data_IF_258967581752
#
_entry.id   IF_258967581752
#
_cell.length_a   1.000
_cell.length_b   1.000
_cell.length_c   1.000
_cell.angle_alpha   90.00
_cell.angle_beta   90.00
_cell.angle_gamma   90.00
#
_symmetry.space_group_name_H-M   'P 1'
#
loop_
_entity.id
_entity.type
_entity.pdbx_description
1 polymer ?
#
# COMPACT_ATOMS: atom_id res chain seq x y z
N UNK A 1 -16.16 7.05 0.19
CA UNK A 1 -14.37 8.06 -0.07
C UNK A 1 -12.92 7.48 0.18
N UNK A 2 -12.90 6.56 1.29
CA UNK A 2 -11.77 6.51 1.91
C UNK A 2 -10.54 5.49 0.81
N UNK A 3 -11.55 4.45 0.20
CA UNK A 3 -10.93 4.06 -0.74
C UNK A 3 -10.10 4.43 -1.54
N UNK A 4 -11.40 5.28 -2.92
CA UNK A 4 -10.86 5.95 -3.19
C UNK A 4 -9.60 6.86 -3.01
N UNK A 5 -9.20 7.92 -1.77
CA UNK A 5 -8.29 8.63 -1.02
C UNK A 5 -7.38 7.63 -1.26
N UNK A 6 -7.70 6.53 -0.95
CA UNK A 6 -6.21 5.78 0.02
C UNK A 6 -5.40 5.98 -1.88
N UNK A 7 -6.52 5.26 -2.95
CA UNK A 7 -5.85 5.16 -4.38
C UNK A 7 -5.40 6.54 -5.00
N UNK A 8 -5.88 7.08 -4.93
CA UNK A 8 -5.88 8.34 -5.32
C UNK A 8 -4.30 8.70 -4.80
N UNK A 9 -3.86 8.48 -3.53
CA UNK A 9 -2.78 9.51 -2.72
C UNK A 9 -1.42 7.79 -3.58
N UNK A 10 -1.85 6.64 -3.10
CA UNK A 10 -1.02 5.62 -4.05
C UNK A 10 -0.78 6.54 -5.52
N UNK A 11 -1.38 6.51 -6.44
CA UNK A 11 -0.85 7.62 -8.08
C UNK A 11 -0.45 8.18 -7.78
N UNK A 12 -0.95 9.44 -6.73
CA UNK A 12 -0.40 10.63 -6.89
C UNK A 12 1.14 10.41 -6.09
N UNK A 13 1.67 9.67 -5.82
CA UNK A 13 3.10 9.12 -4.99
C UNK A 13 4.07 8.71 -6.11
N UNK A 14 3.72 7.98 -7.33
CA UNK A 14 4.39 7.54 -7.82
C UNK A 14 4.12 6.13 -7.80
N UNK A 15 2.80 5.55 -7.19
CA UNK A 15 3.11 3.86 -7.11
C UNK A 15 1.82 3.38 -7.76
N UNK A 16 2.23 1.84 -8.39
CA UNK A 16 1.28 1.53 -8.99
C UNK A 16 0.83 0.32 -8.16
N UNK A 17 -0.70 0.24 -8.23
CA UNK A 17 -1.13 -0.74 -7.76
C UNK A 17 -0.92 -2.07 -8.57
N UNK A 18 -0.55 -3.14 -7.87
CA UNK A 18 -0.34 -4.25 -8.70
C UNK A 18 -1.54 -5.78 -7.84
N UNK A 19 -1.95 -5.28 -7.23
CA UNK A 19 -2.84 -6.21 -6.50
C UNK A 19 -3.97 -5.24 -4.90
N UNK A 20 -4.88 -6.12 -5.00
CA UNK A 20 -5.49 -5.08 -3.68
C UNK A 20 -6.17 -6.39 -3.40
N UNK A 21 -6.75 -6.65 -1.97
CA UNK A 21 -7.33 -7.67 -1.02
C UNK A 21 -7.99 -6.63 0.09
N UNK A 22 -9.41 -7.04 0.07
CA UNK A 22 -10.16 -6.37 1.24
C UNK A 22 -10.58 -7.24 1.79
N UNK A 23 -10.73 -7.42 3.12
CA UNK A 23 -11.45 -8.07 4.18
C UNK A 23 -12.26 -7.00 4.89
N UNK A 24 -13.16 -7.49 6.20
CA UNK A 24 -13.53 -7.24 6.72
C UNK A 24 -12.98 -7.16 8.02
N UNK A 25 -12.91 -6.48 8.98
CA UNK A 25 -11.62 -6.91 10.10
C UNK A 25 -12.58 -7.48 11.23
N UNK A 26 -12.13 -8.23 11.94
CA UNK A 26 -12.89 -8.96 13.29
C UNK A 26 -14.24 -8.23 13.99
N UNK A 27 -13.92 -7.39 14.02
CA UNK A 27 -14.83 -6.30 14.58
C UNK A 27 -15.88 -5.38 13.90
N UNK A 28 -16.49 -5.99 12.71
CA UNK A 28 -17.24 -5.27 11.88
C UNK A 28 -17.27 -4.04 11.02
N UNK A 29 -16.47 -3.13 12.00
CA UNK A 29 -16.26 -1.74 11.84
C UNK A 29 -15.19 -1.25 11.05
N UNK A 30 -14.29 -2.07 10.63
CA UNK A 30 -12.86 -2.02 10.09
C UNK A 30 -12.96 -2.64 8.84
N UNK A 31 -12.42 -2.19 7.71
CA UNK A 31 -11.91 -3.34 6.42
C UNK A 31 -10.29 -2.94 6.63
N UNK A 32 -9.63 -4.46 6.34
CA UNK A 32 -8.60 -4.14 6.00
C UNK A 32 -8.09 -4.26 4.64
N UNK A 33 -7.29 -3.56 4.66
CA UNK A 33 -6.76 -3.08 2.65
C UNK A 33 -5.81 -3.64 2.60
N UNK A 34 -5.11 -4.79 2.28
CA UNK A 34 -3.91 -5.30 1.64
C UNK A 34 -3.57 -4.21 0.01
N UNK A 35 -2.45 -4.11 -0.20
CA UNK A 35 -1.98 -3.43 -1.22
C UNK A 35 -0.79 -4.04 -1.56
N UNK A 36 -0.35 -4.94 -3.00
CA UNK A 36 0.50 -4.88 -3.62
C UNK A 36 0.95 -3.86 -4.62
N UNK A 37 2.12 -3.07 -4.26
CA UNK A 37 2.62 -2.00 -4.95
C UNK A 37 4.13 -1.92 -5.60
N UNK A 38 4.33 -1.33 -6.85
CA UNK A 38 5.23 -1.25 -7.64
C UNK A 38 5.51 0.27 -7.66
N UNK A 39 7.20 0.40 -7.67
CA UNK A 39 7.67 1.93 -7.93
C UNK A 39 8.95 1.82 -7.90
N UNK A 40 9.67 2.37 -8.41
CA UNK A 40 11.25 3.15 -7.99
C UNK A 40 11.32 3.52 -6.56
N UNK A 41 10.69 4.19 -6.03
CA UNK A 41 10.34 5.11 -5.25
C UNK A 41 10.82 4.03 -3.79
N UNK A 42 11.20 4.52 -2.86
CA UNK A 42 10.90 3.69 -1.38
C UNK A 42 9.11 3.80 -0.56
N UNK A 43 8.80 2.34 -0.51
CA UNK A 43 7.66 2.13 0.59
C UNK A 43 7.49 3.39 1.29
N UNK A 44 8.54 3.64 2.18
CA UNK A 44 8.35 4.40 2.88
C UNK A 44 8.25 5.72 2.83
N UNK A 45 7.77 6.44 1.68
CA UNK A 45 7.75 7.50 1.40
C UNK A 45 5.73 7.36 1.07
N UNK A 46 5.44 5.71 0.96
CA UNK A 46 3.97 6.33 0.68
C UNK A 46 3.26 5.80 2.12
N UNK A 47 4.22 5.13 2.81
CA UNK A 47 3.80 4.81 4.29
C UNK A 47 3.44 6.39 4.80
N UNK A 48 4.28 7.06 5.10
CA UNK A 48 4.26 8.09 5.29
C UNK A 48 3.24 9.31 4.98
N UNK A 49 2.43 9.09 3.86
CA UNK A 49 1.26 9.35 3.27
C UNK A 49 0.15 8.63 3.55
N UNK A 50 -0.37 7.35 3.44
CA UNK A 50 -0.89 7.07 4.12
C UNK A 50 -1.48 6.92 5.62
N UNK A 51 -0.82 6.97 6.28
CA UNK A 51 -0.31 7.37 8.03
C UNK A 51 -1.03 8.69 8.36
N UNK A 52 -1.11 9.78 7.13
CA UNK A 52 -1.69 10.98 7.41
C UNK A 52 -3.18 11.15 7.06
N UNK A 53 -3.88 10.08 6.27
CA UNK A 53 -5.03 9.77 6.30
C UNK A 53 -5.84 9.62 7.87
N UNK A 54 -7.19 11.22 7.67
CA UNK A 54 -7.28 10.51 8.95
C UNK A 54 -8.34 9.64 9.27
N UNK A 55 -9.07 9.07 8.02
CA UNK A 55 -9.64 7.66 8.03
C UNK A 55 -9.15 6.23 8.20
N UNK A 56 -7.72 6.32 8.32
CA UNK A 56 -7.06 4.96 8.08
C UNK A 56 -6.49 5.23 9.67
N UNK A 57 -6.97 3.93 10.24
CA UNK A 57 -6.66 3.63 11.85
C UNK A 57 -4.88 3.46 11.60
N UNK A 58 -4.52 2.63 11.18
CA UNK A 58 -3.10 1.44 10.94
C UNK A 58 -2.55 1.36 9.73
N UNK A 59 -1.76 1.65 9.44
CA UNK A 59 -0.72 1.18 8.13
C UNK A 59 1.12 0.21 8.80
N UNK A 60 0.90 -1.14 7.63
CA UNK A 60 1.71 -1.89 7.65
C UNK A 60 2.67 -2.23 6.42
N UNK A 61 3.74 -2.58 6.26
CA UNK A 61 4.88 -2.30 5.30
C UNK A 61 5.25 -4.32 5.59
N UNK A 62 4.55 -4.64 4.40
CA UNK A 62 4.85 -6.06 4.18
C UNK A 62 5.71 -6.27 3.39
N UNK A 63 7.36 -6.00 3.64
CA UNK A 63 8.28 -6.45 2.77
C UNK A 63 8.01 -7.95 1.78
N UNK A 64 8.12 -8.01 0.64
CA UNK A 64 7.87 -8.79 -0.37
C UNK A 64 8.88 -8.33 -0.94
N UNK A 65 10.64 -8.74 -0.68
CA UNK A 65 11.53 -8.48 -1.49
C UNK A 65 11.75 -9.13 -2.26
N UNK A 66 11.21 -8.92 -3.54
CA UNK A 66 11.66 -9.64 -4.67
C UNK A 66 12.97 -9.24 -5.28
N UNK A 67 14.22 -10.17 -4.79
CA UNK A 67 15.37 -9.86 -5.55
C UNK A 67 15.55 -10.35 -7.00
N UNK A 68 15.34 -9.09 -7.57
CA UNK A 68 16.19 -9.23 -9.46
C UNK A 68 17.69 -9.94 -9.01
N UNK A 69 17.83 -11.14 -8.96
CA UNK A 69 18.78 -11.57 -8.92
C UNK A 69 19.21 -11.50 -10.38
N UNK A 70 20.41 -10.14 -10.75
CA UNK A 70 21.15 -9.91 -11.52
C UNK A 70 21.71 -11.42 -11.97
N UNK A 71 21.56 -12.09 -13.25
CA UNK A 71 21.97 -13.12 -14.12
C UNK A 71 23.59 -12.65 -14.39
N UNK A 72 24.66 -13.15 -13.84
CA UNK A 72 26.02 -13.04 -14.23
C UNK A 72 26.26 -13.42 -15.66
N UNK A 73 26.50 -13.12 -17.08
CA UNK A 73 27.25 -13.62 -17.84
C UNK A 73 28.38 -14.39 -17.48
#
# INVERSE_FOLDING_TARGET
>A
ETLERVLRVVRHRGFHVCSMNMAAASDAQNINIELTVASPRSVDLLFSQLNKLVDVAHVAICQSTTTSQQIRA
#
